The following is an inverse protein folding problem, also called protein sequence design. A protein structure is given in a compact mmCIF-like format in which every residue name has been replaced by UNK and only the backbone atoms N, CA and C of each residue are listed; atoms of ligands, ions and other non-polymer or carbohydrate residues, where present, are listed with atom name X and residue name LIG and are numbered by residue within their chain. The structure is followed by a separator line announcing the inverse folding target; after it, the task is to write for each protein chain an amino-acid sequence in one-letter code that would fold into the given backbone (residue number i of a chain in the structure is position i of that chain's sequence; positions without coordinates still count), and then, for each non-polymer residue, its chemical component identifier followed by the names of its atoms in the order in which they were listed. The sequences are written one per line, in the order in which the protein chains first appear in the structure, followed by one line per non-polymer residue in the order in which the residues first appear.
data_IF_300960147057
#
_entry.id   IF_300960147057
#
_cell.length_a   1.000
_cell.length_b   1.000
_cell.length_c   1.000
_cell.angle_alpha   90.00
_cell.angle_beta   90.00
_cell.angle_gamma   90.00
#
_symmetry.space_group_name_H-M   'P 1'
#
loop_
_entity.id
_entity.type
_entity.pdbx_description
1 polymer ?
#
# COMPACT_ATOMS: atom_id res chain seq x y z
N UNK A 1 -10.76 16.48 2.59
CA UNK A 1 -9.57 16.09 3.02
C UNK A 1 -9.82 14.80 2.77
N UNK A 2 -8.75 13.94 2.19
CA UNK A 2 -8.88 11.82 2.36
C UNK A 2 -9.08 11.86 3.89
N UNK A 3 -10.20 10.77 4.42
CA UNK A 3 -9.31 10.02 5.86
C UNK A 3 -8.35 9.16 5.89
N UNK A 4 -7.47 9.26 6.35
CA UNK A 4 -6.45 8.77 6.70
C UNK A 4 -6.91 7.54 7.67
N UNK A 5 -7.13 6.49 6.56
CA UNK A 5 -7.24 5.22 7.44
C UNK A 5 -5.86 4.27 6.74
N UNK A 6 -5.87 2.69 7.75
CA UNK A 6 -4.79 2.29 7.28
C UNK A 6 -5.02 1.46 6.43
N UNK A 7 -6.23 1.46 5.91
CA UNK A 7 -6.20 1.12 4.33
C UNK A 7 -6.22 1.74 2.95
N UNK A 8 -6.45 2.83 3.01
CA UNK A 8 -6.57 4.40 2.80
C UNK A 8 -4.50 4.73 2.76
N UNK A 9 -4.22 4.26 3.36
CA UNK A 9 -2.59 4.58 3.58
C UNK A 9 -1.87 3.25 2.67
N UNK A 10 -2.16 1.89 3.17
CA UNK A 10 -1.83 0.71 2.10
C UNK A 10 -2.19 1.07 0.33
N UNK A 11 -3.39 1.67 0.24
CA UNK A 11 -3.61 1.62 -1.42
C UNK A 11 -3.26 3.06 -1.62
N UNK A 12 -2.41 3.56 -0.82
CA UNK A 12 -2.09 4.87 -1.83
C UNK A 12 -0.27 4.44 -1.47
N UNK A 13 0.45 3.61 -1.05
CA UNK A 13 1.79 3.91 -0.66
C UNK A 13 1.81 2.22 -2.01
N UNK A 14 0.89 1.20 -2.18
CA UNK A 14 0.76 0.12 -3.48
C UNK A 14 0.80 0.87 -4.58
N UNK A 15 -0.10 2.07 -4.89
CA UNK A 15 0.00 2.88 -5.89
C UNK A 15 1.21 3.82 -6.47
N UNK A 16 1.83 3.90 -5.22
CA UNK A 16 3.10 4.67 -5.73
C UNK A 16 4.24 3.78 -5.83
N UNK A 17 4.36 2.74 -5.23
CA UNK A 17 5.12 1.73 -5.48
C UNK A 17 4.97 1.31 -6.76
N UNK A 18 3.59 1.15 -7.08
CA UNK A 18 3.65 -0.01 -8.61
C UNK A 18 3.91 1.72 -9.84
N UNK A 19 3.10 2.07 -10.00
CA UNK A 19 3.10 3.53 -10.32
C UNK A 19 4.66 4.38 -11.11
N UNK A 20 5.13 4.41 -9.27
CA UNK A 20 6.67 5.04 -9.62
C UNK A 20 7.50 4.24 -9.73
N UNK A 21 7.44 3.10 -9.99
CA UNK A 21 8.44 1.49 -10.02
C UNK A 21 9.69 1.95 -8.98
N UNK A 22 8.74 1.97 -8.03
CA UNK A 22 10.06 1.76 -6.75
C UNK A 22 9.93 0.05 -6.58
N UNK A 23 10.88 0.11 -5.70
CA UNK A 23 11.51 -1.56 -5.02
C UNK A 23 10.29 -1.63 -4.10
N UNK A 24 9.75 -2.66 -3.63
CA UNK A 24 8.78 -2.72 -2.64
C UNK A 24 9.09 -2.98 -1.07
N UNK A 25 11.02 -2.95 -1.17
CA UNK A 25 11.55 -2.42 0.00
C UNK A 25 11.38 -1.22 0.32
N UNK A 26 10.67 -0.23 -0.05
CA UNK A 26 10.67 1.43 -0.24
C UNK A 26 9.52 1.22 0.70
N UNK A 27 8.35 0.00 0.89
CA UNK A 27 7.04 0.29 2.19
C UNK A 27 8.18 -0.16 3.11
N UNK A 28 9.47 -0.91 3.88
CA UNK A 28 10.13 -1.40 5.03
C UNK A 28 11.02 -0.25 5.08
N UNK A 29 11.40 0.92 4.39
CA UNK A 29 12.20 2.11 4.77
C UNK A 29 11.82 2.64 5.77
N UNK A 30 12.71 2.74 6.62
CA UNK A 30 12.51 3.87 8.15
C UNK A 30 12.32 5.12 7.64
N UNK A 31 13.28 5.69 6.49
CA UNK A 31 13.13 6.92 6.49
C UNK A 31 11.76 7.55 5.76
N UNK A 32 10.96 6.60 4.55
CA UNK A 32 9.95 6.56 4.04
C UNK A 32 8.73 6.88 5.03
N UNK A 33 8.65 5.58 5.97
CA UNK A 33 8.07 5.69 7.39
C UNK A 33 7.89 6.61 7.72
N UNK A 34 9.25 7.10 8.50
CA UNK A 34 9.21 8.28 9.34
C UNK A 34 7.88 9.45 8.75
N UNK A 35 8.15 9.85 7.32
CA UNK A 35 7.83 10.26 6.38
C UNK A 35 5.85 10.11 6.93
N UNK A 36 5.93 9.03 6.77
CA UNK A 36 4.05 8.75 6.32
C UNK A 36 3.51 9.23 8.10
N UNK A 37 4.55 8.82 9.24
CA UNK A 37 4.22 9.51 10.44
C UNK A 37 4.43 10.61 10.65
N UNK A 38 5.24 11.52 10.09
CA UNK A 38 5.01 13.02 10.26
C UNK A 38 4.24 13.38 9.44
N UNK A 39 3.47 12.95 8.31
CA UNK A 39 2.32 13.83 7.56
C UNK A 39 1.30 13.29 8.73
N UNK A 40 0.98 12.57 9.88
CA UNK A 40 -0.06 12.07 10.27
C UNK A 40 0.15 11.74 11.76
N UNK A 41 0.84 12.73 12.65
CA UNK A 41 1.45 12.29 14.22
C UNK A 41 -0.13 11.96 14.48
N UNK A 42 0.43 10.72 15.15
CA UNK A 42 -0.35 9.62 15.87
C UNK A 42 -0.29 8.38 15.13
N UNK A 43 0.12 8.36 13.98
CA UNK A 43 0.06 7.09 12.88
C UNK A 43 0.76 5.86 13.77
N UNK A 44 -0.15 5.03 14.46
CA UNK A 44 0.76 4.19 15.12
C UNK A 44 1.55 2.78 13.75
N UNK A 45 2.53 2.36 14.41
CA UNK A 45 3.36 1.17 14.01
C UNK A 45 2.35 0.35 13.37
N UNK A 46 1.72 0.01 13.57
CA UNK A 46 1.03 -1.06 13.35
C UNK A 46 -0.29 -0.89 12.15
N UNK A 47 -0.36 0.58 11.91
CA UNK A 47 -0.97 1.02 10.73
C UNK A 47 -0.18 1.41 9.40
N UNK A 48 0.55 0.99 9.54
CA UNK A 48 2.03 1.52 8.61
C UNK A 48 2.07 0.51 7.71
N UNK A 49 2.09 0.27 6.83
CA UNK A 49 2.30 -0.53 5.82
C UNK A 49 3.84 -1.46 5.70
N UNK A 50 3.62 -2.56 5.21
CA UNK A 50 4.86 -3.14 4.98
C UNK A 50 5.41 -3.94 3.63
N UNK A 51 6.09 -3.91 3.28
CA UNK A 51 6.88 -4.77 2.21
C UNK A 51 5.96 -6.17 1.83
N UNK A 52 5.59 -6.23 3.20
CA UNK A 52 4.55 -8.09 3.00
C UNK A 52 3.40 -7.69 2.55
N UNK A 53 2.33 -6.44 3.33
CA UNK A 53 0.95 -6.48 3.21
C UNK A 53 0.72 -5.50 1.67
N UNK A 54 1.65 -4.73 1.66
CA UNK A 54 2.11 -4.23 -0.39
C UNK A 54 2.11 -5.32 -0.87
N UNK A 55 2.76 -6.07 -0.82
CA UNK A 55 3.08 -7.80 -1.82
C UNK A 55 1.89 -8.30 -1.86
N UNK A 56 1.11 -8.29 -0.78
CA UNK A 56 -0.28 -9.30 -0.62
C UNK A 56 -1.18 -8.87 -1.78
N UNK A 57 -1.31 -7.16 -0.89
CA UNK A 57 -2.57 -6.51 -1.66
C UNK A 57 -2.22 -6.41 -3.18
N UNK A 58 -1.29 -6.28 -3.99
CA UNK A 58 -0.92 -6.38 -5.28
C UNK A 58 -1.14 -7.49 -5.80
N UNK A 59 -1.13 -8.55 -4.85
CA UNK A 59 -1.39 -9.85 -5.64
C UNK A 59 -3.01 -10.23 -5.97
N UNK A 60 -3.75 -9.85 -4.50
CA UNK A 60 -5.24 -10.03 -4.63
C UNK A 60 -5.69 -9.08 -5.52
N UNK A 61 -5.40 -7.63 -5.50
CA UNK A 61 -5.62 -6.60 -6.68
C UNK A 61 -5.56 -7.59 -8.14
N UNK A 62 -4.34 -8.35 -8.38
CA UNK A 62 -4.17 -9.43 -9.65
C UNK A 62 -4.90 -10.18 -9.53
N UNK A 63 -5.52 -11.34 -8.40
CA UNK A 63 -6.20 -12.28 -8.48
C UNK A 63 -7.94 -11.51 -9.04
N UNK A 64 -8.34 -10.90 -8.53
CA UNK A 64 -9.56 -9.94 -8.31
C UNK A 64 -9.81 -9.39 -10.03
N UNK A 65 -8.58 -8.98 -10.38
CA UNK A 65 -9.15 -9.15 -11.93
C UNK A 65 -8.75 -9.75 -12.49
N UNK A 66 -8.00 -11.02 -12.30
CA UNK A 66 -8.25 -11.68 -13.56
C UNK A 66 -9.70 -13.03 -13.04
N UNK A 67 -10.13 -13.26 -12.08
CA UNK A 67 -11.75 -13.67 -11.70
C UNK A 67 -12.68 -12.80 -12.27
N UNK A 68 -12.59 -11.27 -12.63
CA UNK A 68 -13.35 -10.36 -12.70
C UNK A 68 -13.32 -10.55 -14.51
N UNK A 69 -12.35 -10.97 -15.05
CA UNK A 69 -12.33 -11.48 -16.44
C UNK A 69 -12.67 -12.49 -17.02
N UNK A 70 -12.44 -13.56 -15.94
CA UNK A 70 -13.16 -15.34 -16.55
C UNK A 70 -14.67 -15.03 -16.44
N UNK A 71 -15.46 -14.70 -15.18
CA UNK A 71 -16.91 -14.16 -15.14
C UNK A 71 -17.23 -13.36 -16.27
N UNK A 72 -16.83 -12.83 -17.19
CA UNK A 72 -16.84 -11.75 -18.06
C UNK A 72 -16.56 -12.38 -19.25
N UNK A 73 -15.83 -13.22 -19.52
CA UNK A 73 -16.16 -14.66 -20.56
C UNK A 73 -17.35 -15.52 -20.69
#
# INVERSE_FOLDING_TARGET
PQTFTPVGILNSVTRLIVCGQHALLLADDIHFRNCLVTMRPKTTRSELPTRSTVRARINNEFVDLIDNIKASI
#
